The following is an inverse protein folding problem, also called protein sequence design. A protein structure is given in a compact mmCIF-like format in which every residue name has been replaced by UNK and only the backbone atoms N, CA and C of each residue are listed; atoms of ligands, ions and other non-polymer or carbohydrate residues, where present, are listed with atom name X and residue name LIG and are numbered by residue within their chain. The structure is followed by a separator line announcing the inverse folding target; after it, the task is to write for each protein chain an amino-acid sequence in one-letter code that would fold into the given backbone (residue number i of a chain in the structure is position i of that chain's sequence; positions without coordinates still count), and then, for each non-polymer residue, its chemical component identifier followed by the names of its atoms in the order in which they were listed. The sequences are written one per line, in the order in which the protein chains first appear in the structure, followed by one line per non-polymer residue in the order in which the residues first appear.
data_IF_539247900431
#
_entry.id   IF_539247900431
#
_cell.length_a   1.000
_cell.length_b   1.000
_cell.length_c   1.000
_cell.angle_alpha   90.00
_cell.angle_beta   90.00
_cell.angle_gamma   90.00
#
_symmetry.space_group_name_H-M   'P 1'
#
loop_
_entity.id
_entity.type
_entity.pdbx_description
1 polymer ?
#
# COMPACT_ATOMS: atom_id res chain seq x y z
N UNK A 1 -0.83 9.18 -7.48
CA UNK A 1 -0.09 7.94 -6.97
C UNK A 1 1.04 7.89 -6.80
N UNK A 2 2.53 8.40 -5.94
CA UNK A 2 3.44 8.71 -5.60
C UNK A 2 4.20 7.34 -5.16
N UNK A 3 3.43 6.52 -4.60
CA UNK A 3 3.40 5.04 -3.97
C UNK A 3 3.69 4.23 -4.98
N UNK A 4 2.74 3.81 -5.65
CA UNK A 4 2.18 3.15 -7.14
C UNK A 4 3.52 3.34 -8.39
N UNK A 5 3.88 4.49 -8.24
CA UNK A 5 4.41 4.53 -9.47
C UNK A 5 5.97 4.28 -9.07
N UNK A 6 6.44 4.67 -7.84
CA UNK A 6 8.06 4.31 -7.47
C UNK A 6 8.54 2.78 -7.07
N UNK A 7 7.12 2.34 -6.30
CA UNK A 7 7.37 0.45 -5.33
C UNK A 7 6.94 -0.56 -7.04
N UNK A 8 5.97 -0.35 -7.79
CA UNK A 8 5.62 -0.46 -8.83
C UNK A 8 5.34 -1.92 -8.67
N UNK A 9 6.11 -2.84 -9.25
CA UNK A 9 5.70 -4.48 -9.27
C UNK A 9 6.03 -5.04 -7.75
N UNK A 10 6.65 -4.31 -7.46
CA UNK A 10 6.96 -4.93 -5.66
C UNK A 10 6.03 -5.26 -5.22
N UNK A 11 4.78 -4.43 -4.73
CA UNK A 11 3.63 -5.13 -4.53
C UNK A 11 2.84 -5.76 -4.97
N UNK A 12 2.72 -7.00 -6.11
CA UNK A 12 2.22 -7.52 -6.23
C UNK A 12 2.48 -8.78 -6.71
N UNK A 13 3.86 -9.37 -6.40
CA UNK A 13 4.10 -10.70 -6.43
C UNK A 13 4.75 -10.95 -5.20
N UNK A 14 3.94 -10.46 -4.26
CA UNK A 14 4.13 -11.27 -2.77
C UNK A 14 3.48 -12.51 -2.43
N UNK A 15 4.13 -13.68 -1.59
CA UNK A 15 3.63 -14.92 -1.38
C UNK A 15 2.05 -14.53 -0.95
N UNK A 16 0.90 -15.06 -1.43
CA UNK A 16 -0.04 -15.14 -0.56
C UNK A 16 -0.41 -15.04 0.76
N UNK A 17 0.23 -15.50 1.51
CA UNK A 17 -0.13 -15.56 3.32
C UNK A 17 1.77 -15.78 3.57
N UNK A 18 1.65 -15.74 4.95
CA UNK A 18 2.50 -16.09 6.04
C UNK A 18 2.95 -17.75 6.42
N UNK A 19 1.27 -18.46 5.47
CA UNK A 19 1.74 -19.58 5.12
C UNK A 19 2.46 -20.28 4.62
N UNK A 20 2.98 -19.58 3.50
CA UNK A 20 3.91 -19.46 2.46
C UNK A 20 5.33 -19.51 3.13
N UNK A 21 5.61 -18.69 4.31
CA UNK A 21 6.86 -18.59 4.81
C UNK A 21 7.01 -19.91 5.65
N UNK A 22 6.27 -20.56 6.17
CA UNK A 22 6.43 -21.69 7.15
C UNK A 22 6.05 -22.80 6.43
N UNK A 23 5.63 -23.10 5.29
CA UNK A 23 6.04 -24.03 4.51
C UNK A 23 7.68 -24.22 3.87
N UNK A 24 8.28 -25.37 4.75
CA UNK A 24 9.75 -25.13 3.72
C UNK A 24 9.97 -25.53 2.31
N UNK A 25 9.17 -26.28 1.91
CA UNK A 25 9.26 -26.22 0.29
C UNK A 25 8.84 -25.12 -0.41
N UNK A 26 8.33 -24.32 -0.17
CA UNK A 26 7.88 -22.86 -0.46
C UNK A 26 9.13 -21.80 -0.08
N UNK A 27 9.16 -21.97 1.00
CA UNK A 27 10.26 -20.60 1.93
C UNK A 27 11.32 -20.76 1.43
N UNK A 28 12.34 -21.28 0.85
CA UNK A 28 13.70 -22.07 0.22
C UNK A 28 13.28 -21.29 -1.08
N UNK A 29 12.56 -21.05 -1.85
CA UNK A 29 12.55 -20.52 -2.95
C UNK A 29 12.02 -19.06 -2.48
N UNK A 30 11.38 -18.88 -1.58
CA UNK A 30 10.91 -17.39 -0.95
C UNK A 30 12.36 -16.32 -0.50
N UNK A 31 13.27 -17.19 0.03
CA UNK A 31 14.29 -16.91 0.70
C UNK A 31 15.60 -16.51 -0.43
N UNK A 32 15.82 -17.45 -1.92
CA UNK A 32 16.16 -16.78 -2.63
C UNK A 32 15.75 -15.87 -3.42
N UNK A 33 14.49 -15.90 -4.44
CA UNK A 33 14.12 -14.99 -5.49
C UNK A 33 13.17 -13.59 -4.48
N UNK A 34 13.01 -13.79 -3.10
CA UNK A 34 12.08 -12.38 -3.17
C UNK A 34 13.27 -11.83 -1.50
N UNK A 35 14.06 -11.77 -2.06
CA UNK A 35 14.93 -11.13 -0.81
C UNK A 35 15.14 -9.45 -0.94
N UNK A 36 15.07 -9.12 -0.16
CA UNK A 36 15.29 -7.34 0.11
C UNK A 36 16.65 -6.52 -0.75
N UNK A 37 16.87 -5.90 -1.30
CA UNK A 37 18.08 -5.00 -1.38
C UNK A 37 18.75 -4.59 -0.01
N UNK A 38 20.11 -4.02 -0.16
CA UNK A 38 21.24 -4.44 0.71
C UNK A 38 20.66 -5.41 1.82
N UNK A 39 21.09 -6.33 1.87
CA UNK A 39 21.20 -7.59 2.59
C UNK A 39 19.95 -8.23 2.99
N UNK A 40 18.52 -7.31 3.16
CA UNK A 40 17.73 -7.44 4.27
C UNK A 40 17.11 -8.85 3.57
N UNK A 41 16.51 -9.82 4.47
CA UNK A 41 15.88 -10.96 4.30
C UNK A 41 14.70 -10.91 3.66
N UNK A 42 14.15 -11.86 3.21
CA UNK A 42 12.83 -11.72 2.78
C UNK A 42 11.84 -12.10 3.19
N UNK A 43 11.36 -12.34 4.54
CA UNK A 43 10.67 -12.05 5.33
C UNK A 43 10.20 -10.54 5.92
N UNK A 44 11.35 -9.69 6.12
CA UNK A 44 11.25 -8.49 6.03
C UNK A 44 10.63 -7.41 5.12
N UNK A 45 11.43 -7.96 3.73
CA UNK A 45 10.88 -7.21 2.62
C UNK A 45 9.24 -7.61 2.04
N UNK A 46 8.94 -8.84 2.42
CA UNK A 46 7.70 -9.41 2.07
C UNK A 46 6.46 -8.38 3.36
N UNK A 47 7.04 -8.39 4.53
CA UNK A 47 6.56 -7.56 5.45
C UNK A 47 6.07 -6.38 5.19
N UNK A 48 7.34 -5.53 4.68
CA UNK A 48 7.25 -4.17 4.42
C UNK A 48 6.18 -3.84 2.98
N UNK A 49 6.01 -4.39 2.60
CA UNK A 49 5.53 -4.27 1.24
C UNK A 49 4.39 -5.09 1.34
N UNK A 50 3.72 -6.21 2.24
CA UNK A 50 2.64 -6.00 2.63
C UNK A 50 2.00 -5.32 3.24
N UNK A 51 2.79 -4.75 4.21
CA UNK A 51 1.55 -3.29 5.14
C UNK A 51 1.37 -2.20 4.26
N UNK A 52 2.39 -2.04 3.12
CA UNK A 52 2.12 -0.72 2.27
C UNK A 52 1.03 -1.22 1.26
N UNK A 53 0.94 -2.61 0.61
CA UNK A 53 -0.27 -3.02 -0.13
C UNK A 53 -1.52 -2.88 1.02
N UNK A 54 -1.55 -3.31 1.72
CA UNK A 54 -2.91 -3.03 3.14
C UNK A 54 -2.97 -1.18 2.85
N UNK A 55 -1.83 -0.35 3.38
CA UNK A 55 -2.32 0.78 3.24
C UNK A 55 -3.02 1.53 1.94
N UNK A 56 -2.35 1.36 0.63
CA UNK A 56 -2.91 1.69 -0.78
C UNK A 56 -3.29 0.99 -1.18
N UNK A 57 -3.55 -0.38 -1.77
CA UNK A 57 -4.27 -0.95 -2.69
C UNK A 57 -5.59 -1.94 -2.05
N UNK A 58 -5.05 -2.71 -0.77
CA UNK A 58 -6.17 -3.53 -0.09
C UNK A 58 -7.86 -2.82 -0.15
N UNK A 59 -8.84 -3.37 0.03
CA UNK A 59 -10.01 -2.69 0.31
C UNK A 59 -10.32 -1.80 1.36
N UNK A 60 -9.27 -1.89 2.88
CA UNK A 60 -9.21 -0.91 3.62
C UNK A 60 -8.64 -0.24 2.87
N UNK A 61 -7.45 0.11 2.52
CA UNK A 61 -6.27 0.90 1.44
C UNK A 61 -7.23 2.55 0.67
N UNK A 62 -8.01 1.20 -0.16
CA UNK A 62 -8.96 1.99 -1.14
C UNK A 62 -10.49 3.10 -0.60
N UNK A 63 -10.85 2.27 0.64
CA UNK A 63 -12.12 2.81 1.51
C UNK A 63 -11.44 3.61 2.09
N UNK A 64 -10.29 3.63 2.55
CA UNK A 64 -9.33 5.06 3.36
C UNK A 64 -9.32 6.11 2.56
N UNK A 65 -8.67 5.81 0.77
CA UNK A 65 -8.67 7.03 -0.11
C UNK A 65 -9.79 7.52 -0.46
N UNK A 66 -11.18 6.64 -0.51
CA UNK A 66 -12.18 7.49 -1.20
C UNK A 66 -12.86 8.55 0.45
N UNK A 67 -12.36 7.83 1.60
CA UNK A 67 -12.77 9.10 2.79
C UNK A 67 -11.77 10.13 2.62
N UNK A 68 -10.26 10.02 2.45
CA UNK A 68 -9.96 11.28 2.85
C UNK A 68 -9.89 11.97 1.46
N UNK A 69 -10.40 11.96 0.31
CA UNK A 69 -10.80 12.57 -0.40
C UNK A 69 -12.13 13.18 -0.45
N UNK A 70 -13.21 12.41 0.08
CA UNK A 70 -14.23 12.90 0.35
C UNK A 70 -15.20 13.39 1.24
N UNK A 71 -14.02 13.49 2.63
CA UNK A 71 -15.12 13.56 3.63
C UNK A 71 -15.20 14.49 4.58
N UNK A 72 -14.46 15.66 4.19
CA UNK A 72 -15.00 17.52 3.84
C UNK A 72 -16.32 17.58 3.36
N UNK A 73 -16.32 16.68 1.89
CA UNK A 73 -17.42 17.25 1.17
C UNK A 73 -16.84 17.01 0.09
N UNK A 74 -17.91 17.17 -1.39
CA UNK A 74 -17.60 16.92 -2.67
C UNK A 74 -16.10 18.35 -3.01
N UNK A 75 -15.58 18.20 -3.78
CA UNK A 75 -14.48 19.29 -4.25
C UNK A 75 -15.17 20.31 -4.50
N UNK A 76 -16.13 20.38 -5.33
CA UNK A 76 -17.01 21.88 -5.31
C UNK A 76 -17.30 22.42 -4.23
N UNK A 77 -17.46 21.86 -3.26
CA UNK A 77 -18.72 22.16 -2.02
C UNK A 77 -17.06 22.60 -1.38
N UNK A 78 -16.10 22.12 -1.12
CA UNK A 78 -15.12 22.61 -0.37
C UNK A 78 -14.34 23.87 -0.92
N UNK A 79 -14.28 24.10 -1.99
CA UNK A 79 -13.80 24.91 -2.61
C UNK A 79 -14.54 26.18 -2.77
N UNK A 80 -15.98 26.04 -2.23
CA UNK A 80 -16.95 27.39 -2.61
C UNK A 80 -16.84 27.83 -1.18
N UNK A 81 -16.92 26.66 -0.32
CA UNK A 81 -16.91 27.41 1.06
C UNK A 81 -15.93 28.16 1.23
N UNK A 82 -14.51 27.23 1.23
CA UNK A 82 -13.57 28.85 0.92
C UNK A 82 -13.43 29.60 0.45
N UNK A 83 -14.37 30.02 -0.69
CA UNK A 83 -14.30 31.14 -1.24
C UNK A 83 -15.45 32.19 -0.69
N UNK A 84 -16.57 31.32 -0.45
CA UNK A 84 -17.34 32.04 1.17
C UNK A 84 -16.56 32.73 2.46
N UNK A 85 -16.00 31.98 2.65
CA UNK A 85 -15.47 32.62 4.11
C UNK A 85 -14.13 33.97 3.29
N UNK A 86 -13.79 33.91 2.41
CA UNK A 86 -12.68 34.55 2.06
C UNK A 86 -13.43 35.88 1.64
N UNK A 87 -15.01 35.99 1.16
CA UNK A 87 -15.64 36.74 1.21
C UNK A 87 -16.61 37.69 2.04
N UNK A 88 -16.26 37.32 3.13
CA UNK A 88 -17.04 38.02 4.47
C UNK A 88 -15.89 38.17 5.56
#
# INVERSE_FOLDING_TARGET
NIIERNVTSGLIYLPSSARDLNNPQIDQYLAKYVRGSNGMDHVQRIKILKLMWDAIGSEFGGRHELYEINYSGSQDEIRLQCLRQAQS
#
